data_IF_803603788228
#
_entry.id   IF_803603788228
#
_cell.length_a   1.000
_cell.length_b   1.000
_cell.length_c   1.000
_cell.angle_alpha   90.00
_cell.angle_beta   90.00
_cell.angle_gamma   90.00
#
_symmetry.space_group_name_H-M   'P 1'
#
loop_
_entity.id
_entity.type
_entity.pdbx_description
1 polymer ?
#
# COMPACT_ATOMS: atom_id res chain seq x y z
N UNK A 1 23.45 30.54 5.00
CA UNK A 1 22.92 29.75 4.21
C UNK A 1 22.68 28.22 4.55
N UNK A 2 21.30 28.37 5.18
CA UNK A 2 20.82 27.03 5.80
C UNK A 2 20.16 26.50 4.67
N UNK A 3 21.19 25.68 3.28
CA UNK A 3 20.32 25.14 2.77
C UNK A 3 18.94 24.23 2.54
N UNK A 4 18.07 24.26 2.21
CA UNK A 4 16.49 23.42 2.15
C UNK A 4 17.42 21.91 2.58
N UNK A 5 16.29 21.45 3.43
CA UNK A 5 16.75 19.62 3.38
C UNK A 5 15.66 19.25 2.56
N UNK A 6 16.20 18.28 1.56
CA UNK A 6 15.20 17.72 0.83
C UNK A 6 14.09 17.26 1.75
N UNK A 7 12.58 17.57 0.80
CA UNK A 7 11.55 16.37 1.51
C UNK A 7 11.72 15.64 1.67
N UNK A 8 11.93 14.91 2.54
CA UNK A 8 12.14 13.44 3.09
C UNK A 8 10.72 12.95 2.36
N UNK A 9 10.96 12.15 0.92
CA UNK A 9 10.04 11.42 -0.09
C UNK A 9 9.32 10.57 0.92
N UNK A 10 7.87 11.01 1.50
CA UNK A 10 7.18 10.03 2.22
C UNK A 10 7.32 8.57 2.09
N UNK A 11 7.37 7.41 3.06
CA UNK A 11 7.42 6.02 1.86
C UNK A 11 6.15 5.65 1.18
N UNK A 12 6.36 5.17 0.52
CA UNK A 12 5.18 4.49 -0.54
C UNK A 12 4.29 3.51 0.15
N UNK A 13 2.87 3.78 0.29
CA UNK A 13 1.98 2.68 1.29
C UNK A 13 1.38 2.25 0.01
N UNK A 14 1.34 1.05 -0.13
CA UNK A 14 0.21 0.09 -0.38
C UNK A 14 -0.77 0.16 0.53
N UNK A 15 -2.54 -0.30 0.30
CA UNK A 15 -3.28 -0.42 1.25
C UNK A 15 -4.56 -1.41 0.39
N UNK A 16 -5.11 -2.21 1.18
CA UNK A 16 -5.86 -3.27 0.83
C UNK A 16 -7.07 -2.76 2.25
N UNK A 17 -8.35 -2.38 1.47
CA UNK A 17 -9.23 -2.44 2.89
C UNK A 17 -10.50 -3.29 1.97
N UNK A 18 -10.71 -4.55 1.93
CA UNK A 18 -11.47 -5.17 2.04
C UNK A 18 -12.92 -4.84 2.74
N UNK A 19 -14.29 -5.19 2.47
CA UNK A 19 -15.28 -4.99 3.59
C UNK A 19 -15.52 -6.57 3.25
N UNK A 20 -16.03 -6.74 5.06
CA UNK A 20 -16.34 -8.24 5.58
C UNK A 20 -17.09 -9.18 5.01
N UNK A 21 -17.70 -8.72 4.15
CA UNK A 21 -19.50 -8.82 3.69
C UNK A 21 -19.47 -9.73 2.49
N UNK A 22 -18.48 -10.69 2.37
CA UNK A 22 -18.31 -12.17 1.37
C UNK A 22 -17.36 -12.54 1.34
N UNK A 23 -17.30 -13.37 0.40
CA UNK A 23 -15.42 -14.09 0.96
C UNK A 23 -14.67 -13.43 -0.38
N UNK A 24 -13.42 -13.61 0.11
CA UNK A 24 -12.03 -13.40 -0.83
C UNK A 24 -12.43 -13.62 -1.92
N UNK A 25 -12.95 -13.14 -2.73
CA UNK A 25 -12.98 -13.35 -4.60
C UNK A 25 -11.36 -12.94 -4.93
N UNK A 26 -10.87 -13.45 -6.55
CA UNK A 26 -10.15 -13.24 -7.01
C UNK A 26 -9.80 -11.75 -7.45
N UNK A 27 -10.65 -11.13 -7.71
CA UNK A 27 -10.35 -9.84 -8.15
C UNK A 27 -10.06 -8.94 -6.85
N UNK A 28 -10.05 -9.78 -5.92
CA UNK A 28 -10.42 -8.47 -4.89
C UNK A 28 -8.65 -9.36 -4.51
N UNK A 29 -8.29 -10.28 -4.66
CA UNK A 29 -6.73 -10.82 -4.23
C UNK A 29 -6.39 -10.30 -4.97
N UNK A 30 -6.19 -9.86 -6.38
CA UNK A 30 -5.47 -9.28 -7.28
C UNK A 30 -5.30 -7.39 -6.90
N UNK A 31 -6.59 -7.17 -6.63
CA UNK A 31 -6.43 -6.04 -6.04
C UNK A 31 -5.21 -5.75 -4.60
N UNK A 32 -5.22 -6.52 -3.72
CA UNK A 32 -4.69 -6.52 -2.97
C UNK A 32 -2.96 -7.00 -3.30
N UNK A 33 -2.66 -7.77 -4.56
CA UNK A 33 -1.50 -8.67 -5.02
C UNK A 33 -0.70 -7.37 -5.37
N UNK A 34 -1.25 -6.38 -6.10
CA UNK A 34 -0.78 -5.45 -6.90
C UNK A 34 -0.45 -4.50 -6.04
N UNK A 35 -1.45 -4.13 -4.99
CA UNK A 35 -0.61 -2.87 -4.52
C UNK A 35 0.26 -3.16 -3.02
N UNK A 36 0.53 -5.23 -2.72
CA UNK A 36 1.44 -5.32 -2.09
C UNK A 36 2.72 -5.31 -3.03
N UNK A 37 3.22 -5.88 -4.37
CA UNK A 37 4.00 -5.62 -5.21
C UNK A 37 4.34 -4.15 -5.15
N UNK A 38 3.52 -2.98 -5.68
CA UNK A 38 3.95 -1.77 -5.55
C UNK A 38 4.36 -1.21 -5.00
N UNK A 39 4.27 -1.84 -3.65
CA UNK A 39 4.55 -1.03 -2.54
C UNK A 39 6.12 -1.92 -2.42
N UNK A 40 6.52 -3.72 -2.30
CA UNK A 40 6.92 -4.33 -2.06
C UNK A 40 8.62 -3.31 -3.27
N UNK A 41 8.23 -3.28 -4.29
CA UNK A 41 9.07 -2.72 -5.34
C UNK A 41 10.01 -1.11 -5.21
N UNK A 42 9.03 -0.58 -4.37
CA UNK A 42 9.39 0.88 -3.56
C UNK A 42 9.82 1.22 -2.65
N UNK A 43 10.49 -0.25 -2.17
CA UNK A 43 10.91 -0.58 -0.45
C UNK A 43 9.88 0.19 0.35
N UNK A 44 8.53 -0.09 -0.33
CA UNK A 44 7.56 1.19 0.88
C UNK A 44 6.75 -0.44 2.06
N UNK A 45 5.64 0.23 2.48
CA UNK A 45 4.88 -0.93 3.34
C UNK A 45 3.63 -0.91 2.87
N UNK A 46 2.91 -1.99 3.15
CA UNK A 46 1.62 -2.63 2.77
C UNK A 46 0.97 -2.62 4.00
N UNK A 47 -0.37 -1.79 3.73
CA UNK A 47 -1.41 -1.90 4.70
C UNK A 47 -2.27 -2.80 4.25
N UNK A 48 -2.75 -3.63 5.28
CA UNK A 48 -3.83 -4.30 5.05
C UNK A 48 -5.08 -3.61 6.53
N UNK A 49 -6.38 -3.36 6.11
CA UNK A 49 -7.33 -3.61 7.14
C UNK A 49 -8.33 -3.85 6.46
N UNK A 50 -9.14 -5.00 7.22
CA UNK A 50 -10.21 -5.25 7.29
C UNK A 50 -11.45 -4.64 8.19
N UNK A 51 -12.35 -4.37 7.68
CA UNK A 51 -13.49 -3.20 7.79
C UNK A 51 -14.52 -4.52 8.07
#
# INVERSE_FOLDING_TARGET
>A
MVGAMPETLKPIRGRYAPSPTGELHLGNLRTALLAWLFARAANGRFVLRIE
#
